data_IF_755541478451
#
_entry.id   IF_755541478451
#
_cell.length_a   1.000
_cell.length_b   1.000
_cell.length_c   1.000
_cell.angle_alpha   90.00
_cell.angle_beta   90.00
_cell.angle_gamma   90.00
#
_symmetry.space_group_name_H-M   'P 1'
#
loop_
_entity.id
_entity.type
_entity.pdbx_description
1 polymer ?
#
# COMPACT_ATOMS: atom_id res chain seq x y z
N UNK A 1 -13.69 -18.64 10.29
CA UNK A 1 -14.71 -18.00 9.44
C UNK A 1 -13.20 -17.65 8.21
N UNK A 2 -14.18 -18.24 6.79
CA UNK A 2 -13.09 -17.95 5.73
C UNK A 2 -13.13 -16.81 5.26
N UNK A 3 -14.35 -15.90 5.02
CA UNK A 3 -14.21 -14.36 4.65
C UNK A 3 -15.42 -13.69 5.59
N UNK A 4 -15.06 -12.58 6.21
CA UNK A 4 -15.79 -11.62 6.70
C UNK A 4 -16.05 -10.11 6.12
N UNK A 5 -17.16 -9.88 5.26
CA UNK A 5 -17.17 -8.56 4.61
C UNK A 5 -18.21 -7.97 5.49
N UNK A 6 -17.31 -7.17 5.89
CA UNK A 6 -18.33 -5.77 6.65
C UNK A 6 -19.60 -5.01 6.26
N UNK A 7 -19.52 -5.06 5.07
CA UNK A 7 -21.00 -3.91 4.29
C UNK A 7 -22.28 -5.33 3.86
N UNK A 8 -21.66 -6.34 4.29
CA UNK A 8 -23.03 -7.63 4.54
C UNK A 8 -23.91 -7.43 5.58
N UNK A 9 -23.42 -6.28 6.73
CA UNK A 9 -24.13 -5.97 7.64
C UNK A 9 -25.02 -4.43 7.35
N UNK A 10 -25.54 -4.69 7.53
CA UNK A 10 -26.61 -3.08 7.40
C UNK A 10 -26.92 -2.75 8.83
N UNK A 11 -25.73 -1.90 9.26
CA UNK A 11 -25.54 -1.83 10.61
C UNK A 11 -25.54 -0.14 10.78
N UNK A 12 -24.92 1.03 11.97
CA UNK A 12 -24.92 1.81 12.17
C UNK A 12 -22.97 1.74 12.25
N UNK A 13 -22.39 3.08 12.21
CA UNK A 13 -21.01 3.27 12.51
C UNK A 13 -20.97 2.65 13.78
N UNK A 14 -21.59 2.84 15.07
CA UNK A 14 -21.19 1.89 16.05
C UNK A 14 -21.39 0.32 16.37
N UNK A 15 -22.54 -0.44 15.63
CA UNK A 15 -22.31 -1.55 14.79
C UNK A 15 -21.19 -1.96 13.82
N UNK A 16 -20.52 -1.07 13.02
CA UNK A 16 -19.32 -1.31 12.59
C UNK A 16 -18.22 -2.02 13.30
N UNK A 17 -18.07 -0.50 14.27
CA UNK A 17 -17.46 -0.90 15.52
C UNK A 17 -17.28 -2.18 16.50
N UNK A 18 -18.39 -2.69 16.76
CA UNK A 18 -18.69 -3.42 17.20
C UNK A 18 -18.37 -5.06 16.71
N UNK A 19 -18.26 -5.19 15.53
CA UNK A 19 -18.42 -5.89 14.57
C UNK A 19 -16.83 -6.26 14.09
N UNK A 20 -15.90 -5.12 14.35
CA UNK A 20 -14.50 -5.06 13.89
C UNK A 20 -13.77 -6.57 14.33
N UNK A 21 -13.73 -6.67 16.10
CA UNK A 21 -13.36 -7.64 16.55
C UNK A 21 -13.44 -9.02 15.60
N UNK A 22 -14.29 -9.05 15.03
CA UNK A 22 -14.37 -10.66 14.63
C UNK A 22 -13.35 -10.50 13.33
N UNK A 23 -13.02 -9.60 12.50
CA UNK A 23 -11.55 -9.87 11.76
C UNK A 23 -10.41 -10.95 12.82
N UNK A 24 -10.27 -11.01 14.23
CA UNK A 24 -9.34 -11.74 14.35
C UNK A 24 -9.91 -13.66 14.34
N UNK A 25 -11.21 -13.72 13.55
CA UNK A 25 -11.57 -15.18 13.64
C UNK A 25 -11.57 -15.57 11.98
N UNK A 26 -11.02 -14.74 11.03
CA UNK A 26 -11.20 -15.03 9.30
C UNK A 26 -10.39 -14.58 9.19
N UNK A 27 -9.88 -15.80 7.45
CA UNK A 27 -8.72 -15.79 7.16
C UNK A 27 -8.94 -14.77 5.92
N UNK A 28 -10.01 -13.71 5.31
CA UNK A 28 -10.29 -12.74 4.93
C UNK A 28 -11.08 -11.80 5.75
N UNK A 29 -10.58 -10.68 5.26
CA UNK A 29 -11.83 -9.14 5.61
C UNK A 29 -11.94 -8.29 4.75
N UNK A 30 -13.04 -7.97 4.47
CA UNK A 30 -12.75 -7.09 3.43
C UNK A 30 -13.69 -5.80 4.38
N UNK A 31 -13.48 -4.63 4.47
CA UNK A 31 -13.59 -3.44 5.07
C UNK A 31 -13.30 -2.14 4.59
N UNK A 32 -13.14 -2.62 3.37
CA UNK A 32 -13.73 -1.23 2.31
C UNK A 32 -14.57 -0.43 2.47
N UNK A 33 -14.58 1.06 2.10
CA UNK A 33 -15.53 2.02 1.93
C UNK A 33 -16.75 1.67 2.95
N UNK A 34 -16.03 1.67 4.38
CA UNK A 34 -16.97 1.63 5.52
C UNK A 34 -16.52 2.57 6.89
N UNK A 35 -16.30 3.31 6.37
CA UNK A 35 -16.38 5.08 7.01
C UNK A 35 -15.29 4.94 8.77
N UNK A 36 -14.64 4.36 8.29
CA UNK A 36 -13.37 3.14 9.24
C UNK A 36 -12.60 4.38 9.88
N UNK A 37 -12.31 5.02 10.79
CA UNK A 37 -11.59 5.94 11.18
C UNK A 37 -10.20 5.19 12.34
N UNK A 38 -9.04 6.13 12.85
CA UNK A 38 -8.25 6.09 13.63
C UNK A 38 -8.35 4.83 14.24
N UNK A 39 -9.86 5.01 15.22
CA UNK A 39 -10.07 3.86 16.44
C UNK A 39 -10.18 2.76 15.65
N UNK A 40 -10.60 2.32 14.64
CA UNK A 40 -10.60 1.28 13.65
C UNK A 40 -9.54 0.49 13.74
N UNK A 41 -8.46 1.41 13.46
CA UNK A 41 -7.00 0.75 13.01
C UNK A 41 -6.80 0.43 14.74
N UNK A 42 -7.12 0.70 15.18
CA UNK A 42 -6.21 0.12 17.20
C UNK A 42 -7.33 -1.35 16.96
N UNK A 43 -8.17 -1.72 16.87
CA UNK A 43 -9.12 -2.77 17.07
C UNK A 43 -8.46 -3.91 15.99
N UNK A 44 -8.48 -3.37 14.76
CA UNK A 44 -7.91 -4.24 13.56
C UNK A 44 -6.40 -4.48 13.62
N UNK A 45 -5.39 -3.44 14.67
CA UNK A 45 -4.25 -3.81 15.21
C UNK A 45 -4.00 -4.94 16.34
N UNK A 46 -5.13 -4.54 17.37
CA UNK A 46 -5.02 -5.72 18.49
C UNK A 46 -5.48 -7.19 17.97
N UNK A 47 -6.57 -6.96 16.82
CA UNK A 47 -6.69 -8.47 15.98
C UNK A 47 -5.54 -8.80 15.45
N UNK A 48 -4.86 -8.33 14.82
CA UNK A 48 -3.42 -8.88 14.31
C UNK A 48 -2.50 -9.39 15.82
N UNK A 49 -2.36 -8.75 16.37
CA UNK A 49 -1.08 -8.89 17.61
C UNK A 49 -2.10 -10.35 17.87
N UNK A 50 -2.84 -11.07 17.98
CA UNK A 50 -3.78 -12.00 18.31
C UNK A 50 -3.29 -13.72 17.90
N UNK A 51 -2.32 -14.39 18.67
CA UNK A 51 -1.35 -15.35 18.61
C UNK A 51 -2.58 -16.73 17.85
N UNK A 52 -3.52 -16.70 17.71
CA UNK A 52 -4.85 -17.21 16.85
C UNK A 52 -5.20 -16.83 15.91
N UNK A 53 -4.63 -15.60 14.90
CA UNK A 53 -5.60 -15.07 13.96
C UNK A 53 -5.24 -15.46 12.83
N UNK A 54 -6.26 -16.09 12.16
CA UNK A 54 -6.32 -16.70 11.33
C UNK A 54 -5.98 -15.94 9.71
N UNK A 55 -6.13 -14.72 9.86
CA UNK A 55 -5.66 -13.44 9.02
C UNK A 55 -4.87 -13.56 7.55
N UNK A 56 -4.81 -13.52 6.66
CA UNK A 56 -3.99 -13.72 5.27
C UNK A 56 -4.49 -12.46 4.85
N UNK A 57 -5.78 -11.70 4.63
CA UNK A 57 -6.11 -10.68 3.35
C UNK A 57 -7.23 -9.87 4.31
N UNK A 58 -6.37 -8.38 4.33
CA UNK A 58 -7.10 -7.42 4.90
C UNK A 58 -7.27 -6.59 3.97
N UNK A 59 -8.39 -6.06 3.47
CA UNK A 59 -8.68 -4.51 2.76
C UNK A 59 -9.38 -3.67 3.54
N UNK A 60 -8.48 -2.70 3.59
CA UNK A 60 -8.97 -1.38 4.02
C UNK A 60 -9.09 -0.56 3.43
N UNK A 61 -9.07 -0.42 2.11
CA UNK A 61 -9.31 0.36 0.86
C UNK A 61 -10.14 1.60 1.21
N UNK A 62 -10.27 2.56 0.57
CA UNK A 62 -11.63 3.87 0.75
C UNK A 62 -11.61 4.19 2.24
N UNK A 63 -11.30 4.06 2.87
CA UNK A 63 -11.58 4.46 4.31
C UNK A 63 -10.09 6.15 4.51
N UNK A 64 -11.25 6.87 5.20
CA UNK A 64 -9.90 8.04 5.55
C UNK A 64 -9.67 7.51 7.18
N UNK A 65 -8.60 6.62 6.50
CA UNK A 65 -7.36 5.97 7.84
C UNK A 65 -6.66 7.62 8.11
N UNK A 66 -6.25 8.13 7.38
CA UNK A 66 -4.55 8.95 7.45
C UNK A 66 -3.44 8.23 7.88
N UNK A 67 -2.33 8.56 8.07
CA UNK A 67 -1.42 8.63 8.64
C UNK A 67 -1.14 8.43 10.06
N UNK A 68 -1.86 8.51 10.53
CA UNK A 68 -2.09 8.35 12.49
C UNK A 68 -2.54 7.04 12.45
N UNK A 69 -4.08 6.71 11.82
CA UNK A 69 -4.74 5.38 11.17
C UNK A 69 -3.57 3.99 11.01
N UNK A 70 -2.48 4.32 9.83
CA UNK A 70 -1.69 3.76 9.44
C UNK A 70 -1.07 3.50 10.66
N UNK A 71 -0.16 4.10 11.42
CA UNK A 71 0.56 3.91 12.05
C UNK A 71 0.28 3.04 13.36
N UNK A 72 -0.83 3.31 13.88
CA UNK A 72 -1.58 2.34 14.83
C UNK A 72 -1.54 0.94 14.14
N UNK A 73 -1.86 0.50 12.90
CA UNK A 73 -2.09 -0.48 12.37
C UNK A 73 -0.73 -1.07 12.29
N UNK A 74 0.10 -0.59 11.67
CA UNK A 74 1.57 -0.93 11.69
C UNK A 74 1.92 -1.40 12.85
N UNK A 75 1.85 -1.11 14.35
CA UNK A 75 2.12 -1.39 15.39
C UNK A 75 1.39 -3.36 15.48
N UNK A 76 0.13 -3.54 15.04
CA UNK A 76 -0.22 -5.02 14.71
C UNK A 76 0.19 -5.65 13.60
N UNK A 77 0.96 -4.96 12.63
CA UNK A 77 2.16 -5.85 11.83
C UNK A 77 3.04 -6.17 12.20
N UNK A 78 3.53 -5.52 12.84
CA UNK A 78 5.08 -5.95 13.44
C UNK A 78 5.05 -6.68 14.44
N UNK A 79 3.64 -7.48 14.75
CA UNK A 79 3.96 -8.28 16.10
C UNK A 79 4.04 -9.73 15.51
N UNK A 80 4.94 -10.49 16.20
CA UNK A 80 5.39 -11.81 16.25
C UNK A 80 4.33 -12.90 15.57
N UNK A 81 2.71 -12.66 15.93
CA UNK A 81 1.81 -13.13 15.96
C UNK A 81 1.14 -12.85 14.63
N UNK A 82 1.43 -11.94 13.87
CA UNK A 82 0.59 -11.50 12.98
C UNK A 82 1.15 -12.14 11.74
N UNK A 83 0.21 -12.51 11.04
CA UNK A 83 -0.11 -13.81 9.60
C UNK A 83 -0.12 -13.00 8.49
N UNK A 84 -0.55 -11.52 8.55
CA UNK A 84 -0.94 -10.93 7.13
C UNK A 84 -0.25 -11.15 6.09
N UNK A 85 -0.91 -11.75 5.52
CA UNK A 85 -0.03 -11.56 3.73
C UNK A 85 -0.44 -10.46 2.57
N UNK A 86 -1.61 -10.05 2.67
CA UNK A 86 -2.38 -9.07 1.62
C UNK A 86 -2.84 -7.53 2.94
N UNK A 87 -2.22 -6.75 2.34
CA UNK A 87 -2.78 -5.35 2.67
C UNK A 87 -3.29 -4.77 1.58
N UNK A 88 -5.04 -4.25 1.52
CA UNK A 88 -5.03 -3.17 0.75
C UNK A 88 -5.33 -1.96 1.50
N UNK A 89 -4.34 -0.64 1.42
CA UNK A 89 -4.83 0.58 1.78
C UNK A 89 -4.90 1.68 0.66
N UNK A 90 -5.36 1.25 -0.81
CA UNK A 90 -5.55 2.04 -1.70
C UNK A 90 -6.82 3.36 -0.91
N UNK A 91 -6.51 4.15 -1.53
CA UNK A 91 -7.59 5.89 -1.35
C UNK A 91 -8.01 5.46 0.38
N UNK A 92 -6.93 5.76 0.96
CA UNK A 92 -6.61 6.19 2.66
C UNK A 92 -6.54 7.57 3.02
N UNK A 93 -6.23 8.12 2.06
CA UNK A 93 -5.77 9.55 2.48
C UNK A 93 -4.45 9.57 3.01
N UNK A 94 -3.54 8.61 2.69
CA UNK A 94 -2.25 8.40 3.04
C UNK A 94 -1.08 9.59 2.48
N UNK A 95 0.15 10.16 3.28
CA UNK A 95 1.43 10.76 2.82
C UNK A 95 2.18 10.14 2.92
N UNK A 96 3.67 10.59 2.36
CA UNK A 96 4.77 10.22 3.08
C UNK A 96 4.90 9.78 4.60
N UNK A 97 4.30 10.47 5.36
CA UNK A 97 4.38 10.02 6.93
C UNK A 97 4.02 9.35 7.31
N UNK A 98 3.33 8.51 6.47
CA UNK A 98 3.02 6.88 7.05
C UNK A 98 4.62 5.65 6.22
N UNK A 99 5.11 6.24 5.60
CA UNK A 99 5.85 5.38 4.56
C UNK A 99 7.22 4.57 5.14
N UNK A 100 7.80 5.65 6.86
CA UNK A 100 8.83 4.93 7.53
C UNK A 100 7.96 3.89 8.24
N UNK A 101 7.23 3.82 8.99
CA UNK A 101 6.79 2.98 9.44
C UNK A 101 6.23 1.54 8.80
N UNK A 102 5.64 1.84 7.42
CA UNK A 102 5.53 0.68 6.59
C UNK A 102 6.67 0.07 6.20
N UNK A 103 7.42 1.05 6.12
CA UNK A 103 9.31 0.44 5.80
C UNK A 103 9.87 -0.47 6.83
N UNK A 104 9.39 -0.10 8.40
CA UNK A 104 9.59 -0.78 9.65
C UNK A 104 8.91 -2.18 9.41
N UNK A 105 7.92 -2.13 8.35
CA UNK A 105 6.90 -3.39 8.81
C UNK A 105 7.83 -4.60 7.99
N UNK A 106 8.00 -4.03 6.65
CA UNK A 106 9.21 -4.75 5.55
C UNK A 106 10.10 -5.00 6.08
N UNK A 107 10.68 -4.59 6.81
CA UNK A 107 12.45 -4.84 7.64
C UNK A 107 11.76 -6.07 8.75
N UNK A 108 10.94 -5.77 9.52
CA UNK A 108 10.78 -6.87 10.36
C UNK A 108 10.51 -8.24 9.94
N UNK A 109 11.32 -9.34 10.68
CA UNK A 109 11.59 -10.37 10.27
C UNK A 109 10.21 -11.20 10.64
N UNK A 110 9.69 -10.99 11.10
CA UNK A 110 8.22 -11.64 11.73
C UNK A 110 7.09 -10.85 10.50
N UNK A 111 7.45 -10.31 9.49
CA UNK A 111 6.41 -9.74 8.48
C UNK A 111 6.26 -10.71 7.63
N UNK A 112 5.00 -11.54 7.17
CA UNK A 112 4.61 -12.16 6.24
C UNK A 112 3.93 -11.78 5.33
N UNK A 113 4.35 -10.72 5.40
CA UNK A 113 3.22 -9.25 4.28
C UNK A 113 3.77 -9.78 2.69
N UNK A 114 3.03 -10.17 1.79
CA UNK A 114 3.72 -10.50 0.62
C UNK A 114 3.10 -9.21 -0.45
N UNK A 115 1.65 -8.55 -0.06
CA UNK A 115 1.03 -7.75 -1.00
C UNK A 115 1.01 -6.52 -0.36
N UNK A 116 1.12 -5.54 -1.07
CA UNK A 116 0.89 -4.15 -0.67
C UNK A 116 0.33 -3.32 -1.08
N UNK A 117 -0.92 -2.92 -1.37
CA UNK A 117 -1.05 -1.92 -2.38
C UNK A 117 -1.60 -0.54 -1.50
N UNK A 118 -1.28 0.31 -2.13
CA UNK A 118 -1.01 1.50 -1.48
C UNK A 118 -1.83 2.33 -2.64
N UNK A 119 -2.25 2.09 -4.00
CA UNK A 119 -2.87 3.28 -4.58
C UNK A 119 -3.76 4.27 -4.39
N UNK A 120 -3.29 5.67 -5.10
CA UNK A 120 -4.41 6.21 -5.26
C UNK A 120 -3.81 7.51 -3.97
N UNK A 121 -2.81 6.81 -3.00
CA UNK A 121 -2.65 8.09 -1.79
C UNK A 121 -1.61 8.95 -2.36
N UNK A 122 -0.87 9.88 -1.55
CA UNK A 122 -0.25 11.18 -1.69
C UNK A 122 1.27 11.09 -1.40
N UNK A 123 1.86 10.06 -1.52
CA UNK A 123 3.36 9.74 -0.85
C UNK A 123 4.60 9.80 -1.63
N UNK A 124 4.27 10.40 -2.81
CA UNK A 124 5.24 11.48 -3.87
C UNK A 124 6.74 10.37 -3.54
N UNK A 125 7.68 11.09 -3.98
CA UNK A 125 9.21 10.23 -4.39
C UNK A 125 9.98 10.19 -2.68
N UNK A 126 9.53 11.30 -1.77
CA UNK A 126 9.94 10.81 -0.39
C UNK A 126 9.35 9.87 0.56
N UNK A 127 7.83 8.93 0.22
CA UNK A 127 6.96 7.93 0.81
C UNK A 127 7.77 6.97 -0.20
N UNK A 128 7.77 7.25 -1.35
CA UNK A 128 8.64 5.79 -1.99
C UNK A 128 10.01 5.74 -1.74
N UNK A 129 10.78 6.29 -1.07
CA UNK A 129 12.19 6.29 -0.79
C UNK A 129 12.55 5.78 0.29
N UNK A 130 11.89 5.91 1.27
CA UNK A 130 11.61 5.44 2.22
C UNK A 130 10.61 3.72 2.18
N UNK A 131 10.01 3.68 1.63
CA UNK A 131 9.25 2.11 1.14
C UNK A 131 10.46 1.38 0.34
N UNK A 132 11.39 2.12 -0.51
CA UNK A 132 12.13 1.32 -1.13
C UNK A 132 13.36 0.92 -0.14
N UNK A 133 13.97 1.62 1.03
CA UNK A 133 14.55 1.29 2.34
C UNK A 133 14.10 0.24 2.70
N UNK A 134 12.81 -0.45 3.00
CA UNK A 134 12.01 -1.56 3.25
C UNK A 134 12.41 -2.20 2.52
N UNK A 135 11.93 -2.27 0.85
CA UNK A 135 12.78 -3.33 -0.10
C UNK A 135 13.76 -3.74 -0.46
N UNK A 136 14.94 -3.18 0.58
CA UNK A 136 16.50 -2.98 0.35
C UNK A 136 16.75 -4.29 1.65
N UNK A 137 16.23 -4.69 2.64
CA UNK A 137 16.45 -5.79 3.62
C UNK A 137 15.84 -7.06 3.28
N UNK A 138 16.97 -7.54 3.39
CA UNK A 138 17.37 -9.59 3.21
C UNK A 138 15.97 -10.05 3.62
N UNK A 139 15.37 -9.64 4.74
CA UNK A 139 14.23 -10.28 4.93
C UNK A 139 13.03 -9.72 4.43
N UNK A 140 12.88 -8.73 3.73
CA UNK A 140 11.59 -8.26 3.59
C UNK A 140 11.23 -9.59 1.81
N UNK A 141 9.74 -9.94 2.48
CA UNK A 141 9.32 -11.14 1.96
C UNK A 141 8.55 -10.44 0.64
N UNK A 142 7.92 -9.03 -0.04
CA UNK A 142 7.19 -8.39 -0.30
C UNK A 142 7.01 -9.47 -2.03
N UNK A 143 6.22 -9.68 -2.84
CA UNK A 143 6.22 -10.34 -4.01
C UNK A 143 5.77 -8.92 -4.42
N UNK A 144 4.21 -8.30 -4.60
CA UNK A 144 3.88 -7.24 -4.95
C UNK A 144 3.69 -5.43 -4.15
N UNK A 145 3.50 -4.73 -5.33
CA UNK A 145 3.66 -3.59 -4.44
C UNK A 145 3.13 -2.69 -5.53
N UNK A 146 1.54 -2.22 -5.34
CA UNK A 146 0.68 -1.64 -5.78
C UNK A 146 1.12 0.28 -5.76
N UNK A 147 1.77 1.44 -6.06
CA UNK A 147 2.15 2.49 -6.09
C UNK A 147 1.13 3.17 -7.29
N UNK A 148 0.18 2.54 -7.54
CA UNK A 148 -0.97 3.46 -8.75
C UNK A 148 -1.29 4.52 -8.52
N UNK A 149 -1.39 5.79 -9.24
CA UNK A 149 -1.37 6.96 -8.56
C UNK A 149 -0.79 7.82 -7.50
N UNK A 150 0.46 7.34 -6.99
CA UNK A 150 0.73 7.81 -6.04
C UNK A 150 2.15 9.09 -6.12
N UNK A 151 1.98 9.63 -7.43
CA UNK A 151 2.49 10.57 -7.38
C UNK A 151 3.89 10.44 -7.92
N UNK A 152 4.28 9.49 -8.02
CA UNK A 152 6.04 8.86 -8.40
C UNK A 152 6.57 9.48 -9.49
N UNK A 153 7.76 10.44 -9.45
CA UNK A 153 8.47 10.81 -10.55
C UNK A 153 9.51 9.66 -10.87
N UNK A 154 10.63 10.26 -11.77
CA UNK A 154 11.69 9.86 -11.85
C UNK A 154 12.72 9.21 -10.51
N UNK A 155 12.24 10.46 -10.00
CA UNK A 155 13.17 10.51 -8.51
C UNK A 155 13.36 9.10 -7.36
N UNK A 156 11.72 8.93 -7.00
CA UNK A 156 10.32 7.79 -6.91
C UNK A 156 11.49 6.71 -7.50
N UNK A 157 11.41 6.56 -8.75
CA UNK A 157 11.89 5.66 -9.25
C UNK A 157 13.19 5.05 -9.08
N UNK A 158 14.22 6.17 -9.45
CA UNK A 158 15.72 5.92 -9.30
C UNK A 158 15.85 4.70 -7.32
N UNK A 159 14.72 5.69 -6.26
CA UNK A 159 15.00 4.89 -5.64
C UNK A 159 14.85 3.40 -5.61
N UNK A 160 13.30 3.46 -6.20
CA UNK A 160 13.13 1.77 -6.36
C UNK A 160 14.23 0.83 -7.42
N UNK A 161 14.73 1.34 -8.07
CA UNK A 161 15.58 0.81 -8.69
C UNK A 161 16.86 0.50 -8.00
N UNK A 162 17.34 1.67 -7.15
CA UNK A 162 18.70 1.47 -6.34
C UNK A 162 17.98 -0.05 -5.56
N UNK A 163 17.28 -0.17 -4.78
CA UNK A 163 16.28 -1.51 -3.60
C UNK A 163 16.23 -2.29 -4.62
N UNK A 164 16.04 -2.40 -5.73
CA UNK A 164 15.90 -3.79 -6.09
C UNK A 164 17.22 -4.23 -6.74
N UNK A 165 18.25 -3.68 -7.23
CA UNK A 165 19.23 -3.98 -7.88
C UNK A 165 20.50 -4.39 -6.50
N UNK A 166 20.11 -4.22 -4.96
CA UNK A 166 20.51 -4.05 -3.69
C UNK A 166 20.58 -5.75 -3.01
N UNK A 167 19.63 -6.28 -3.84
CA UNK A 167 19.44 -7.82 -2.91
C UNK A 167 18.02 -8.36 -3.60
N UNK A 168 18.69 -10.04 -3.79
CA UNK A 168 17.75 -10.62 -4.70
C UNK A 168 16.31 -10.29 -4.50
N UNK A 169 15.87 -9.34 -4.76
CA UNK A 169 14.31 -8.80 -4.33
C UNK A 169 13.22 -10.17 -4.82
N UNK A 170 12.55 -10.63 -4.02
CA UNK A 170 11.24 -11.26 -3.83
C UNK A 170 10.21 -10.70 -4.87
N UNK A 171 10.24 -9.28 -4.79
CA UNK A 171 9.29 -8.58 -5.83
C UNK A 171 9.05 -9.29 -7.38
N UNK A 172 7.96 -9.35 -7.72
CA UNK A 172 7.35 -9.48 -9.20
C UNK A 172 6.60 -8.92 -9.62
N UNK A 173 5.85 -8.49 -8.54
CA UNK A 173 4.84 -7.66 -9.35
C UNK A 173 5.20 -5.94 -8.73
N UNK A 174 5.10 -4.27 -9.58
CA UNK A 174 5.42 -3.31 -9.14
C UNK A 174 4.58 -2.65 -10.03
N UNK A 175 3.29 -2.14 -9.66
CA UNK A 175 2.47 -1.02 -10.44
C UNK A 175 2.53 0.00 -9.89
N UNK A 176 3.03 1.19 -10.73
CA UNK A 176 3.35 2.72 -11.21
C UNK A 176 2.73 3.18 -12.51
N UNK A 177 1.06 2.41 -12.84
CA UNK A 177 0.30 2.90 -12.98
C UNK A 177 -0.20 4.42 -12.77
N UNK A 178 -0.49 5.56 -13.63
CA UNK A 178 -1.00 6.47 -13.13
C UNK A 178 0.16 7.42 -12.59
N UNK A 179 1.14 7.67 -12.79
CA UNK A 179 1.91 8.69 -11.99
C UNK A 179 3.23 9.29 -13.27
N UNK A 180 4.61 9.83 -12.89
CA UNK A 180 5.27 10.62 -13.80
C UNK A 180 6.72 10.31 -13.90
N UNK A 181 6.90 8.74 -13.88
CA UNK A 181 7.96 7.77 -13.98
C UNK A 181 9.47 8.79 -15.00
N UNK A 182 8.43 9.19 -16.34
CA UNK A 182 9.14 10.02 -16.99
C UNK A 182 10.00 8.72 -17.71
N UNK A 183 10.79 9.28 -19.20
CA UNK A 183 11.40 8.48 -19.54
C UNK A 183 12.64 7.38 -18.95
N UNK A 184 13.48 8.37 -17.69
CA UNK A 184 14.53 8.14 -17.34
C UNK A 184 13.96 7.47 -16.08
N UNK A 185 13.02 7.09 -15.43
CA UNK A 185 12.35 6.11 -14.85
C UNK A 185 12.20 4.86 -15.04
N UNK A 186 11.60 4.99 -15.78
CA UNK A 186 11.30 3.50 -16.76
C UNK A 186 12.51 2.72 -17.23
N UNK A 187 13.50 3.73 -17.82
CA UNK A 187 14.70 3.19 -17.80
C UNK A 187 15.49 2.95 -16.71
N UNK A 188 15.53 3.61 -15.90
CA UNK A 188 16.10 2.91 -14.51
C UNK A 188 15.52 1.77 -13.45
N UNK A 189 14.23 1.82 -13.57
CA UNK A 189 13.70 0.50 -13.23
C UNK A 189 13.66 -0.63 -14.52
N UNK A 190 13.69 -0.16 -15.70
CA UNK A 190 13.94 -1.45 -16.27
C UNK A 190 15.51 -1.91 -16.53
N UNK A 191 16.19 -1.41 -16.40
CA UNK A 191 17.72 -1.89 -16.10
C UNK A 191 17.78 -2.70 -14.77
N UNK A 192 16.85 -2.25 -14.08
CA UNK A 192 16.88 -2.80 -12.58
C UNK A 192 16.11 -4.05 -12.49
N UNK A 193 15.22 -4.34 -13.91
CA UNK A 193 14.71 -5.40 -13.77
C UNK A 193 15.11 -6.67 -13.38
N UNK A 194 14.75 -7.51 -13.03
CA UNK A 194 14.96 -8.61 -12.57
C UNK A 194 14.24 -9.77 -13.89
N UNK A 195 14.95 -10.46 -14.07
CA UNK A 195 14.24 -11.64 -15.05
C UNK A 195 12.63 -11.97 -14.78
N UNK A 196 12.09 -11.75 -13.99
CA UNK A 196 11.01 -12.07 -13.03
C UNK A 196 9.88 -10.85 -12.81
N UNK A 197 10.42 -9.90 -12.56
CA UNK A 197 9.85 -8.96 -12.28
C UNK A 197 8.72 -7.64 -13.48
N UNK A 198 7.67 -8.37 -13.13
CA UNK A 198 6.25 -7.60 -14.45
C UNK A 198 6.64 -5.74 -13.77
N UNK A 199 6.67 -4.96 -14.60
CA UNK A 199 6.23 -3.63 -14.32
C UNK A 199 5.48 -3.39 -15.13
N UNK A 200 4.27 -2.30 -13.98
CA UNK A 200 3.31 -1.92 -14.90
C UNK A 200 3.62 -0.56 -14.97
N UNK A 201 3.74 -0.01 -15.80
CA UNK A 201 3.80 1.54 -16.14
C UNK A 201 3.02 1.71 -17.49
N UNK A 202 2.25 2.87 -17.29
CA UNK A 202 1.57 3.59 -18.97
C UNK A 202 2.21 5.21 -18.50
N UNK A 203 2.17 5.47 -20.12
CA UNK A 203 2.48 6.99 -20.75
C UNK A 203 2.05 8.09 -19.19
N UNK A 204 3.04 8.05 -18.70
CA UNK A 204 3.39 9.25 -17.62
C UNK A 204 3.03 10.45 -18.20
N UNK A 205 2.04 11.62 -17.51
CA UNK A 205 1.84 12.98 -17.87
C UNK A 205 1.90 14.08 -16.79
N UNK A 206 2.48 14.91 -16.91
CA UNK A 206 2.60 16.05 -16.06
C UNK A 206 1.36 16.59 -14.91
N UNK A 207 0.62 16.49 -15.19
CA UNK A 207 -0.57 16.18 -14.56
C UNK A 207 -0.70 15.58 -13.23
N UNK A 208 -0.56 14.30 -13.73
CA UNK A 208 -0.05 13.21 -12.47
C UNK A 208 0.89 13.44 -11.21
N UNK A 209 1.57 14.45 -11.48
CA UNK A 209 2.12 15.06 -10.09
C UNK A 209 1.55 16.43 -9.64
N UNK A 210 0.30 16.54 -9.69
CA UNK A 210 -0.85 17.82 -9.28
C UNK A 210 -1.20 16.78 -7.65
N UNK A 211 -1.50 17.42 -6.81
CA UNK A 211 -2.65 16.76 -5.86
C UNK A 211 -3.68 16.86 -6.37
N UNK A 212 -4.30 15.56 -5.77
CA UNK A 212 -5.58 15.90 -5.39
C UNK A 212 -6.31 15.27 -6.81
N UNK A 213 -7.72 15.41 -7.28
CA UNK A 213 -8.45 15.11 -8.45
C UNK A 213 -7.43 15.99 -9.97
N UNK A 214 -6.85 16.93 -9.39
CA UNK A 214 -6.20 17.39 -10.83
C UNK A 214 -4.89 16.43 -11.42
N UNK A 215 -4.94 15.28 -10.72
CA UNK A 215 -4.31 14.31 -11.03
C UNK A 215 -4.25 13.70 -12.35
N UNK A 216 -5.77 13.47 -12.47
CA UNK A 216 -6.57 12.69 -13.26
C UNK A 216 -6.84 13.69 -14.51
N UNK A 217 -6.44 15.23 -14.48
CA UNK A 217 -7.38 15.79 -15.37
C UNK A 217 -6.45 15.86 -16.82
N UNK A 218 -7.07 15.88 -17.73
CA UNK A 218 -5.94 15.99 -19.29
C UNK A 218 -6.36 16.94 -19.51
N UNK A 219 -5.29 17.83 -20.46
CA UNK A 219 -5.13 19.24 -20.78
C UNK A 219 -6.24 18.79 -22.06
N UNK A 220 -7.12 19.02 -22.57
CA UNK A 220 -7.23 18.98 -23.79
C UNK A 220 -7.30 20.28 -24.62
N UNK A 221 -6.25 19.84 -25.70
CA UNK A 221 -6.12 21.00 -26.60
C UNK A 221 -7.07 20.87 -27.31
N UNK A 222 -7.89 21.39 -27.86
CA UNK A 222 -8.91 21.54 -28.92
C UNK A 222 -7.78 21.59 -30.07
N UNK A 223 -7.89 20.88 -31.45
CA UNK A 223 -7.40 21.29 -32.68
C UNK A 223 -8.46 22.64 -33.36
N UNK A 224 -7.42 23.73 -34.10
CA UNK A 224 -8.50 24.64 -33.97
C UNK A 224 -8.78 24.41 -35.49
N UNK A 225 -8.50 23.09 -36.57
CA UNK A 225 -8.96 22.43 -37.59
C UNK A 225 -10.31 21.69 -37.90
#
# INVERSE_FOLDING_TARGET
>A
LDGFDLKTYKTSAAGYQRLLPVVRNCRKAILNSCDLTEKSCEIVASALQSSNSPLRDLDLSNNNLGDSGVKLLCAGLMSPNCKLQRLGLGWCNLTDGCCDVLASVLHSPHSELRDLELRDNELQDSGVRALSAGLEDPHCKLERLGLSGCRVTHRGCDSLASALCSNPSHLRELDLRYNHPGDSGVRALSAAKLDTLTLLVDHGGENRTKPGPRKYGCQLTLDPN
#
